data_IF_448042588881
#
_entry.id   IF_448042588881
#
_cell.length_a   1.000
_cell.length_b   1.000
_cell.length_c   1.000
_cell.angle_alpha   90.00
_cell.angle_beta   90.00
_cell.angle_gamma   90.00
#
_symmetry.space_group_name_H-M   'P 1'
#
loop_
_entity.id
_entity.type
_entity.pdbx_description
1 polymer ?
#
# COMPACT_ATOMS: atom_id res chain seq x y z
N UNK A 1 -21.74 -35.00 68.55
CA UNK A 1 -21.46 -35.21 67.00
C UNK A 1 -21.40 -33.91 65.93
N UNK A 2 -20.55 -33.03 66.10
CA UNK A 2 -19.54 -32.74 64.63
C UNK A 2 -20.98 -32.30 63.51
N UNK A 3 -20.98 -31.01 63.01
CA UNK A 3 -20.37 -30.36 63.04
C UNK A 3 -19.97 -30.02 61.22
N UNK A 4 -20.41 -29.09 60.94
CA UNK A 4 -20.17 -28.19 59.68
C UNK A 4 -21.50 -28.60 58.69
N UNK A 5 -22.14 -27.71 58.53
CA UNK A 5 -23.01 -26.84 57.79
C UNK A 5 -22.17 -26.79 56.55
N UNK A 6 -22.23 -27.01 54.80
CA UNK A 6 -21.44 -26.62 54.21
C UNK A 6 -21.88 -25.27 53.72
N UNK A 7 -20.39 -24.14 53.67
CA UNK A 7 -20.51 -23.22 53.01
C UNK A 7 -21.51 -22.87 51.62
N UNK A 8 -22.51 -22.41 51.85
CA UNK A 8 -22.82 -21.92 50.40
C UNK A 8 -22.21 -21.27 49.55
N UNK A 9 -21.38 -21.80 48.78
CA UNK A 9 -20.28 -20.68 47.62
C UNK A 9 -21.62 -19.54 47.15
N UNK A 10 -21.25 -18.01 47.75
CA UNK A 10 -22.03 -17.48 47.23
C UNK A 10 -21.45 -16.74 45.15
N UNK A 11 -22.35 -17.84 44.75
CA UNK A 11 -22.39 -17.74 43.41
C UNK A 11 -22.22 -16.79 42.58
N UNK A 12 -22.54 -15.14 43.17
CA UNK A 12 -21.98 -13.93 42.56
C UNK A 12 -20.77 -14.06 42.70
N UNK A 13 -19.74 -14.65 43.62
CA UNK A 13 -18.31 -14.83 43.60
C UNK A 13 -17.67 -15.33 42.76
N UNK A 14 -18.36 -16.68 42.69
CA UNK A 14 -17.55 -17.41 41.01
C UNK A 14 -17.74 -16.75 39.95
N UNK A 15 -18.82 -16.19 39.98
CA UNK A 15 -19.13 -15.50 38.54
C UNK A 15 -18.17 -13.91 38.56
N UNK A 16 -18.28 -13.14 39.47
CA UNK A 16 -17.22 -12.41 39.50
C UNK A 16 -15.82 -12.50 39.52
N UNK A 17 -15.72 -13.87 40.22
CA UNK A 17 -14.06 -14.52 39.31
C UNK A 17 -13.90 -14.88 38.39
N UNK A 18 -14.45 -15.50 38.19
CA UNK A 18 -14.45 -15.80 36.14
C UNK A 18 -14.75 -14.53 35.16
N UNK A 19 -15.27 -13.67 35.60
CA UNK A 19 -15.64 -12.48 34.84
C UNK A 19 -13.59 -11.52 35.10
N UNK A 20 -13.42 -11.51 36.31
CA UNK A 20 -11.99 -10.80 36.58
C UNK A 20 -11.21 -11.79 35.76
N UNK A 21 -10.78 -13.02 35.61
CA UNK A 21 -10.29 -13.72 34.71
C UNK A 21 -10.15 -13.58 33.43
N UNK A 22 -11.40 -13.60 32.68
CA UNK A 22 -11.65 -13.80 31.63
C UNK A 22 -10.81 -11.80 31.06
N UNK A 23 -11.41 -10.82 32.05
CA UNK A 23 -10.66 -9.44 31.45
C UNK A 23 -9.54 -9.49 31.83
N UNK A 24 -8.56 -10.42 32.82
CA UNK A 24 -7.19 -10.48 33.10
C UNK A 24 -6.84 -10.72 31.56
N UNK A 25 -7.10 -12.36 31.26
CA UNK A 25 -6.47 -12.91 29.97
C UNK A 25 -6.85 -11.87 28.95
N UNK A 26 -8.20 -11.06 28.51
CA UNK A 26 -7.95 -10.04 27.15
C UNK A 26 -7.07 -9.07 27.51
N UNK A 27 -6.80 -8.82 28.73
CA UNK A 27 -6.01 -7.35 28.78
C UNK A 27 -4.71 -8.07 28.28
N UNK A 28 -4.07 -9.24 28.66
CA UNK A 28 -2.60 -9.39 28.74
C UNK A 28 -2.87 -9.76 26.74
N UNK A 29 -3.74 -10.79 26.22
CA UNK A 29 -4.18 -10.97 24.82
C UNK A 29 -3.72 -9.49 24.27
N UNK A 30 -4.31 -8.52 24.54
CA UNK A 30 -4.18 -7.74 24.03
C UNK A 30 -3.10 -6.73 23.94
N UNK A 31 -2.46 -6.63 24.94
CA UNK A 31 -0.67 -6.77 25.06
C UNK A 31 0.04 -7.45 24.38
N UNK A 32 -0.07 -8.66 24.04
CA UNK A 32 0.39 -9.31 23.50
C UNK A 32 0.62 -9.21 22.07
N UNK A 33 -0.91 -9.07 21.51
CA UNK A 33 -0.86 -8.44 19.90
C UNK A 33 -0.12 -6.98 19.97
N UNK A 34 -0.47 -5.63 20.92
CA UNK A 34 0.29 -4.82 20.98
C UNK A 34 1.82 -4.53 20.90
N UNK A 35 2.26 -5.48 21.81
CA UNK A 35 4.01 -6.01 21.59
C UNK A 35 4.24 -6.18 19.87
N UNK A 36 3.40 -7.18 19.51
CA UNK A 36 3.96 -7.99 18.22
C UNK A 36 3.52 -6.84 16.80
N UNK A 37 3.10 -5.94 16.89
CA UNK A 37 2.37 -4.56 16.00
C UNK A 37 3.57 -4.03 16.41
N UNK A 38 4.11 -3.22 17.42
CA UNK A 38 5.17 -2.34 17.60
C UNK A 38 6.11 -3.31 16.86
N UNK A 39 6.84 -4.36 17.48
CA UNK A 39 7.86 -5.18 16.73
C UNK A 39 7.61 -4.69 14.68
N UNK A 40 6.85 -4.55 14.23
CA UNK A 40 6.53 -4.61 12.98
C UNK A 40 6.58 -3.23 12.44
N UNK A 41 6.05 -2.05 13.24
CA UNK A 41 6.15 -1.19 12.97
C UNK A 41 7.09 -0.05 13.53
N UNK A 42 8.22 -0.72 14.05
CA UNK A 42 8.83 -0.32 14.93
C UNK A 42 10.58 -0.61 14.47
N UNK A 43 11.04 -1.70 14.03
CA UNK A 43 12.06 -2.54 13.56
C UNK A 43 12.11 -2.41 12.52
N UNK A 44 10.97 -2.69 11.82
CA UNK A 44 10.83 -2.92 10.17
C UNK A 44 9.92 -1.81 9.38
N UNK A 45 10.11 -0.28 10.41
CA UNK A 45 9.86 1.02 9.88
C UNK A 45 10.67 1.47 8.39
N UNK A 46 12.16 1.07 8.90
CA UNK A 46 13.29 1.45 7.93
C UNK A 46 13.06 1.05 6.36
N UNK A 47 13.03 -0.71 6.38
CA UNK A 47 13.11 -1.20 5.45
C UNK A 47 11.74 -1.20 4.69
N UNK A 48 10.71 -0.47 5.27
CA UNK A 48 9.25 -0.65 4.37
C UNK A 48 9.23 0.63 3.62
N UNK A 49 9.80 2.18 4.48
CA UNK A 49 9.95 3.47 4.31
C UNK A 49 10.75 3.35 3.43
N UNK A 50 12.14 2.89 3.01
CA UNK A 50 12.76 2.27 1.69
C UNK A 50 12.60 1.91 0.91
N UNK A 51 12.12 0.78 0.77
CA UNK A 51 10.79 0.57 0.10
C UNK A 51 9.95 1.07 -0.38
N UNK A 52 9.07 1.79 0.17
CA UNK A 52 8.14 3.15 -0.42
C UNK A 52 9.14 4.41 -0.68
N UNK A 53 10.21 4.91 -0.83
CA UNK A 53 11.16 5.64 -1.49
C UNK A 53 11.18 5.40 -2.84
N UNK A 54 11.90 4.09 -2.62
CA UNK A 54 12.06 3.49 -4.02
C UNK A 54 11.21 3.42 -5.01
N UNK A 55 9.67 2.62 -4.63
CA UNK A 55 8.39 2.69 -5.45
C UNK A 55 7.99 3.88 -5.95
N UNK A 56 8.14 5.23 -5.30
CA UNK A 56 7.45 6.72 -5.16
C UNK A 56 8.58 7.35 -6.28
N UNK A 57 10.20 7.63 -5.81
CA UNK A 57 11.43 7.43 -6.54
C UNK A 57 11.15 7.00 -7.95
N UNK A 58 10.06 6.72 -9.02
CA UNK A 58 10.11 6.45 -10.15
C UNK A 58 11.31 7.52 -10.56
N UNK A 59 12.55 7.06 -10.69
CA UNK A 59 13.87 7.44 -11.76
C UNK A 59 13.37 7.03 -12.59
N UNK A 60 12.53 7.83 -13.35
CA UNK A 60 12.96 8.09 -15.08
C UNK A 60 13.77 7.94 -15.30
N UNK A 61 14.89 7.26 -15.82
CA UNK A 61 15.76 7.00 -16.32
C UNK A 61 15.63 7.80 -18.14
N UNK A 62 15.95 9.04 -17.87
CA UNK A 62 15.70 10.04 -19.21
C UNK A 62 16.98 9.22 -20.07
N UNK A 63 16.63 8.30 -20.89
CA UNK A 63 17.60 7.55 -22.00
C UNK A 63 17.90 8.26 -22.67
N UNK A 64 19.48 8.76 -22.66
CA UNK A 64 20.08 9.24 -23.73
C UNK A 64 19.78 9.60 -24.72
N UNK A 65 19.61 10.54 -25.63
CA UNK A 65 19.48 10.84 -26.92
C UNK A 65 20.32 9.70 -27.75
N UNK A 66 19.99 8.88 -28.62
CA UNK A 66 20.76 7.90 -29.73
C UNK A 66 21.15 8.56 -30.52
N UNK A 67 22.59 9.10 -30.78
CA UNK A 67 23.36 9.48 -32.13
C UNK A 67 23.00 9.65 -33.65
N UNK A 68 22.70 10.84 -33.84
CA UNK A 68 22.38 10.90 -35.67
C UNK A 68 23.44 9.58 -36.44
N UNK A 69 22.81 9.30 -37.11
CA UNK A 69 23.42 8.14 -38.55
C UNK A 69 23.86 9.05 -39.62
N UNK A 70 24.72 9.09 -39.82
CA UNK A 70 24.83 10.03 -41.35
C UNK A 70 25.82 8.87 -42.33
N UNK A 71 25.46 9.17 -43.50
CA UNK A 71 26.21 8.77 -44.47
C UNK A 71 27.27 8.88 -45.28
N UNK A 72 28.08 8.46 -45.96
CA UNK A 72 29.91 8.47 -45.90
C UNK A 72 29.70 10.21 -46.38
N UNK A 73 28.23 10.63 -47.12
CA UNK A 73 28.16 11.67 -47.98
C UNK A 73 28.02 13.25 -46.61
N UNK A 74 27.38 12.67 -45.87
CA UNK A 74 27.28 13.77 -44.44
C UNK A 74 25.24 13.86 -44.04
N UNK A 75 24.91 13.21 -44.94
CA UNK A 75 23.22 12.81 -45.19
C UNK A 75 22.87 12.03 -43.82
N UNK A 76 22.00 12.59 -43.11
CA UNK A 76 21.18 11.80 -42.13
C UNK A 76 20.84 10.84 -42.42
N UNK A 77 20.61 9.49 -41.95
CA UNK A 77 19.96 8.45 -42.56
C UNK A 77 19.34 8.29 -41.14
N UNK A 78 19.28 8.66 -39.86
CA UNK A 78 18.27 7.87 -38.85
C UNK A 78 19.06 8.83 -37.40
N UNK A 79 17.51 9.74 -36.78
CA UNK A 79 18.04 10.12 -35.77
C UNK A 79 16.94 10.14 -34.75
N UNK A 80 17.28 10.56 -33.40
CA UNK A 80 16.10 10.49 -32.26
C UNK A 80 15.48 12.06 -32.07
N UNK A 81 13.87 12.04 -32.84
CA UNK A 81 13.18 12.91 -32.34
C UNK A 81 12.05 12.98 -31.29
N UNK A 82 11.78 13.82 -30.60
CA UNK A 82 10.99 14.21 -30.00
C UNK A 82 9.43 14.36 -30.42
N UNK A 83 8.88 13.89 -29.89
CA UNK A 83 7.24 13.42 -30.39
C UNK A 83 6.57 13.71 -28.93
N UNK A 84 5.61 14.39 -29.50
CA UNK A 84 4.09 14.57 -28.00
C UNK A 84 3.39 13.48 -28.24
N UNK A 85 3.08 12.81 -27.17
CA UNK A 85 2.63 11.05 -27.40
C UNK A 85 1.08 11.59 -26.39
N UNK A 86 0.26 11.50 -26.99
CA UNK A 86 -1.45 10.96 -26.24
C UNK A 86 -1.72 9.43 -26.27
N UNK A 87 -2.24 9.28 -24.79
CA UNK A 87 -2.91 8.23 -24.98
C UNK A 87 -4.08 8.29 -23.91
N UNK A 88 -5.48 7.60 -23.89
CA UNK A 88 -6.17 7.61 -23.52
C UNK A 88 -6.49 6.45 -22.85
N UNK A 89 -7.27 6.27 -21.42
CA UNK A 89 -7.70 5.16 -20.39
C UNK A 89 -8.99 5.30 -20.48
N UNK A 90 -9.52 4.30 -21.25
CA UNK A 90 -11.13 3.76 -21.46
C UNK A 90 -11.92 3.94 -20.18
N UNK A 91 -11.47 3.39 -18.68
CA UNK A 91 -12.21 3.43 -18.07
C UNK A 91 -12.24 4.82 -16.87
N UNK A 92 -11.84 5.52 -17.85
CA UNK A 92 -11.91 7.17 -16.94
C UNK A 92 -12.95 7.83 -18.40
N UNK A 93 -13.20 7.23 -19.40
CA UNK A 93 -14.03 7.75 -20.91
C UNK A 93 -15.12 7.42 -20.48
N UNK A 94 -16.39 8.56 -20.45
CA UNK A 94 -17.71 8.57 -20.12
C UNK A 94 -18.30 8.02 -21.64
N UNK A 95 -18.00 9.11 -22.57
CA UNK A 95 -18.39 9.05 -23.88
C UNK A 95 -17.21 9.24 -25.05
N UNK A 96 -16.88 7.97 -25.81
CA UNK A 96 -15.80 7.72 -26.09
C UNK A 96 -16.13 8.69 -27.80
N UNK A 97 -17.04 8.27 -28.63
CA UNK A 97 -17.77 9.54 -29.60
C UNK A 97 -17.76 10.76 -29.35
N UNK A 98 -18.31 11.30 -28.49
CA UNK A 98 -17.93 12.74 -28.30
C UNK A 98 -16.56 13.28 -27.76
N UNK A 99 -15.71 12.28 -26.98
CA UNK A 99 -14.59 12.89 -26.89
C UNK A 99 -13.31 12.49 -28.16
N UNK A 100 -13.79 11.44 -29.13
CA UNK A 100 -12.78 10.94 -29.76
C UNK A 100 -12.98 12.70 -31.61
N UNK A 101 -14.25 13.19 -31.46
CA UNK A 101 -14.65 13.84 -32.01
C UNK A 101 -14.07 14.93 -31.71
N UNK A 102 -13.90 15.60 -30.02
CA UNK A 102 -13.47 16.63 -30.06
C UNK A 102 -11.84 16.73 -30.59
N UNK A 103 -10.75 15.62 -29.87
CA UNK A 103 -9.84 14.98 -29.77
C UNK A 103 -9.44 15.35 -31.73
N UNK A 104 -10.27 14.59 -32.91
CA UNK A 104 -9.82 14.55 -33.83
C UNK A 104 -9.54 16.07 -34.52
N UNK A 105 -10.34 17.26 -33.74
CA UNK A 105 -9.73 18.58 -34.41
C UNK A 105 -8.40 19.08 -33.64
N UNK A 106 -7.76 18.73 -33.05
CA UNK A 106 -6.99 19.36 -32.15
C UNK A 106 -5.52 18.38 -32.50
N UNK A 107 -5.31 16.97 -32.72
CA UNK A 107 -4.49 16.08 -33.12
C UNK A 107 -4.32 15.99 -34.58
N UNK A 108 -5.08 15.97 -35.73
CA UNK A 108 -5.38 16.47 -36.91
C UNK A 108 -4.43 17.64 -37.81
#
# INVERSE_FOLDING_TARGET
MIGKTPQALNPLLAVKKRTIFFCVLLVLWAIAVQARLVQYQVFKHEQMASLAERQQQRTIKTTPKRGSIFDRKGRELARSLEVESVYAAPGEIKDPEALAKSLSQVLN
#
